data_IF_253926681673
#
_entry.id   IF_253926681673
#
_cell.length_a   1.000
_cell.length_b   1.000
_cell.length_c   1.000
_cell.angle_alpha   90.00
_cell.angle_beta   90.00
_cell.angle_gamma   90.00
#
_symmetry.space_group_name_H-M   'P 1'
#
loop_
_entity.id
_entity.type
_entity.pdbx_description
1 polymer ?
#
# COMPACT_ATOMS: atom_id res chain seq x y z
N UNK A 1 50.81 -32.65 45.35
CA UNK A 1 50.48 -32.25 43.50
C UNK A 1 49.04 -32.30 43.90
N UNK A 2 48.74 -30.90 43.20
CA UNK A 2 47.12 -30.67 43.45
C UNK A 2 46.74 -30.71 41.97
N UNK A 3 45.77 -31.08 41.21
CA UNK A 3 45.41 -31.51 40.07
C UNK A 3 44.02 -30.12 40.12
N UNK A 4 44.85 -29.28 38.89
CA UNK A 4 43.65 -28.13 38.36
C UNK A 4 42.65 -28.70 37.63
N UNK A 5 41.23 -28.82 37.84
CA UNK A 5 40.28 -28.80 36.95
C UNK A 5 40.08 -27.73 36.16
N UNK A 6 39.99 -27.47 35.30
CA UNK A 6 39.56 -26.64 34.18
C UNK A 6 37.81 -26.39 34.49
N UNK A 7 37.58 -25.78 34.83
CA UNK A 7 35.91 -25.70 34.79
C UNK A 7 35.68 -24.72 33.28
N UNK A 8 35.82 -25.14 32.43
CA UNK A 8 34.72 -24.98 31.14
C UNK A 8 33.25 -24.90 31.09
N UNK A 9 32.64 -23.31 32.24
CA UNK A 9 31.40 -23.55 31.87
C UNK A 9 30.85 -22.96 29.96
N UNK A 10 30.24 -24.17 29.86
CA UNK A 10 29.47 -23.45 28.21
C UNK A 10 28.64 -22.24 28.27
N UNK A 11 28.62 -21.66 27.27
CA UNK A 11 27.87 -20.53 26.66
C UNK A 11 26.79 -21.11 26.45
N UNK A 12 25.72 -20.57 27.34
CA UNK A 12 24.52 -20.81 27.22
C UNK A 12 24.07 -20.07 25.75
N UNK A 13 23.95 -20.32 24.87
CA UNK A 13 23.39 -19.51 23.56
C UNK A 13 21.71 -19.57 23.49
N UNK A 14 21.14 -18.24 24.22
CA UNK A 14 19.61 -18.44 24.17
C UNK A 14 19.19 -19.45 23.52
N UNK A 15 18.17 -20.06 23.84
CA UNK A 15 17.44 -21.12 22.57
C UNK A 15 16.08 -20.41 22.27
N UNK A 16 16.33 -19.29 22.47
CA UNK A 16 15.01 -17.84 22.06
C UNK A 16 15.30 -17.50 20.47
N UNK A 17 16.65 -17.58 19.89
CA UNK A 17 17.13 -17.31 18.46
C UNK A 17 17.10 -18.38 17.70
N UNK A 18 17.03 -19.61 18.60
CA UNK A 18 17.24 -20.47 17.09
C UNK A 18 16.03 -20.75 16.68
N UNK A 19 14.58 -20.56 16.69
CA UNK A 19 13.07 -21.01 16.37
C UNK A 19 12.60 -19.93 15.51
N UNK A 20 13.25 -19.05 14.86
CA UNK A 20 13.15 -18.34 13.38
C UNK A 20 13.44 -18.78 12.06
N UNK A 21 13.57 -20.60 12.18
CA UNK A 21 14.45 -21.29 11.38
C UNK A 21 13.36 -22.41 10.97
N UNK A 22 12.07 -22.41 12.04
CA UNK A 22 10.98 -23.36 11.60
C UNK A 22 9.72 -23.01 10.94
N UNK A 23 9.55 -21.93 10.11
CA UNK A 23 8.66 -21.89 9.02
C UNK A 23 8.99 -21.96 7.49
N UNK A 24 8.56 -23.24 6.71
CA UNK A 24 8.49 -23.38 5.65
C UNK A 24 8.01 -21.95 4.86
N UNK A 25 9.13 -21.29 4.38
CA UNK A 25 8.34 -19.84 3.36
C UNK A 25 8.40 -20.39 2.11
N UNK A 26 8.94 -21.50 1.63
CA UNK A 26 9.03 -21.96 0.39
C UNK A 26 7.38 -22.35 -0.19
N UNK A 27 7.86 -22.23 -1.54
CA UNK A 27 6.56 -22.33 -2.59
C UNK A 27 5.84 -24.03 -2.33
N UNK A 28 6.25 -24.93 -1.32
CA UNK A 28 6.18 -26.17 -1.29
C UNK A 28 5.19 -26.19 0.00
N UNK A 29 5.02 -25.00 0.68
CA UNK A 29 4.06 -24.54 1.68
C UNK A 29 3.25 -23.84 1.24
N UNK A 30 2.99 -23.45 0.44
CA UNK A 30 1.48 -23.02 -0.47
C UNK A 30 0.18 -23.67 -0.38
N UNK A 31 -0.49 -23.33 0.27
CA UNK A 31 -2.17 -24.01 0.16
C UNK A 31 -2.58 -23.95 -1.37
N UNK A 32 -2.75 -25.18 -2.03
CA UNK A 32 -3.65 -25.23 -3.39
C UNK A 32 -5.08 -24.79 -2.79
N UNK A 33 -5.79 -24.53 -4.06
CA UNK A 33 -7.29 -24.04 -3.59
C UNK A 33 -7.86 -25.72 -2.80
N UNK A 34 -8.55 -25.47 -1.89
CA UNK A 34 -9.68 -26.85 -1.59
C UNK A 34 -10.58 -26.99 -2.29
N UNK A 35 -10.41 -28.08 -3.16
CA UNK A 35 -11.49 -29.36 -3.92
C UNK A 35 -13.19 -29.16 -3.53
N UNK A 36 -13.17 -29.18 -1.27
CA UNK A 36 -14.29 -29.69 -1.46
C UNK A 36 -15.34 -28.12 -0.60
N UNK A 37 -14.48 -26.81 -0.88
CA UNK A 37 -15.37 -25.71 -0.85
C UNK A 37 -16.13 -25.26 -1.74
N UNK A 38 -17.30 -24.33 -1.34
CA UNK A 38 -17.85 -23.45 -2.74
C UNK A 38 -16.95 -23.31 -3.59
N UNK A 39 -17.37 -22.79 -4.36
CA UNK A 39 -16.64 -22.09 -5.52
C UNK A 39 -16.03 -20.71 -5.26
N UNK A 40 -17.02 -20.01 -4.52
CA UNK A 40 -16.72 -18.64 -3.81
C UNK A 40 -15.90 -19.19 -2.46
N UNK A 41 -15.42 -19.73 -1.74
CA UNK A 41 -14.34 -20.22 -0.91
C UNK A 41 -13.11 -20.77 -1.63
N UNK A 42 -13.02 -21.92 -2.20
CA UNK A 42 -12.18 -22.14 -3.23
C UNK A 42 -11.08 -21.37 -3.56
N UNK A 43 -11.70 -20.38 -4.63
CA UNK A 43 -11.18 -19.37 -4.84
C UNK A 43 -10.52 -18.18 -4.16
N UNK A 44 -11.34 -17.97 -2.87
CA UNK A 44 -11.17 -16.85 -1.84
C UNK A 44 -9.89 -17.32 -0.94
N UNK A 45 -9.80 -18.82 -0.24
CA UNK A 45 -8.51 -19.57 -0.04
C UNK A 45 -7.83 -20.61 -0.74
N UNK A 46 -7.45 -19.98 -1.71
CA UNK A 46 -6.24 -20.69 -3.15
C UNK A 46 -5.00 -19.40 -2.56
N UNK A 47 -4.01 -19.77 -1.65
CA UNK A 47 -2.74 -19.48 -0.81
C UNK A 47 -1.37 -19.83 -1.78
N UNK A 48 -1.92 -20.75 -3.32
CA UNK A 48 -0.80 -21.25 -3.81
C UNK A 48 0.14 -19.96 -4.54
N UNK A 49 0.11 -18.64 -4.59
CA UNK A 49 0.10 -17.89 -5.10
C UNK A 49 1.03 -16.89 -3.95
N UNK A 50 1.00 -17.35 -2.82
CA UNK A 50 1.36 -16.20 -1.16
C UNK A 50 2.79 -16.27 -1.46
N UNK A 51 3.47 -14.91 -1.14
CA UNK A 51 4.52 -14.88 -1.27
C UNK A 51 5.21 -14.08 -2.06
N UNK A 52 6.81 -13.62 -1.92
CA UNK A 52 7.65 -12.97 -3.08
C UNK A 52 7.37 -13.94 -4.86
N UNK A 53 6.71 -12.75 -5.48
CA UNK A 53 6.42 -13.57 -6.93
C UNK A 53 6.09 -14.83 -6.79
N UNK A 54 5.12 -15.51 -6.18
CA UNK A 54 4.73 -16.69 -6.00
C UNK A 54 5.16 -17.74 -5.40
N UNK A 55 5.84 -17.14 -4.01
CA UNK A 55 6.49 -18.07 -3.20
C UNK A 55 8.39 -18.52 -3.64
N UNK A 56 8.35 -17.05 -4.20
CA UNK A 56 10.16 -17.30 -4.93
C UNK A 56 10.68 -17.40 -2.99
N UNK A 57 12.01 -17.70 -3.27
CA UNK A 57 13.03 -16.95 -1.96
C UNK A 57 13.31 -15.14 -1.98
N UNK A 58 13.18 -14.81 -1.00
CA UNK A 58 13.41 -13.40 -1.22
C UNK A 58 15.06 -12.88 -1.85
N UNK A 59 15.19 -12.04 -2.13
CA UNK A 59 17.25 -11.74 -2.87
C UNK A 59 17.95 -11.86 -1.38
N UNK A 60 19.29 -12.20 -2.43
CA UNK A 60 20.15 -12.43 -1.04
C UNK A 60 21.26 -11.27 -1.31
N UNK A 61 21.99 -11.03 -0.74
CA UNK A 61 23.09 -10.09 -0.50
C UNK A 61 23.61 -10.29 -1.90
N UNK A 62 23.72 -11.21 -2.73
CA UNK A 62 24.43 -11.16 -4.14
C UNK A 62 23.96 -10.20 -5.55
N UNK A 63 22.59 -10.04 -5.07
CA UNK A 63 22.04 -9.47 -5.81
C UNK A 63 21.64 -8.09 -5.73
N UNK A 64 22.51 -7.02 -4.65
CA UNK A 64 22.61 -5.94 -4.90
C UNK A 64 23.62 -5.36 -5.18
N UNK A 65 23.46 -4.20 -5.84
CA UNK A 65 24.61 -3.13 -5.82
C UNK A 65 24.64 -2.09 -4.67
N UNK A 66 25.64 -1.88 -3.91
CA UNK A 66 25.84 -1.38 -3.11
C UNK A 66 25.67 0.79 -3.04
N UNK A 67 24.93 1.14 -2.75
CA UNK A 67 25.29 2.73 -2.47
C UNK A 67 25.49 2.85 -1.17
N UNK A 68 26.07 3.58 -0.80
CA UNK A 68 26.70 4.14 0.66
C UNK A 68 25.96 5.67 0.59
N UNK A 69 24.84 5.85 1.63
CA UNK A 69 24.55 7.38 1.84
C UNK A 69 25.14 8.53 2.06
N UNK A 70 25.76 7.87 2.78
CA UNK A 70 26.97 8.80 3.55
C UNK A 70 27.84 9.73 2.33
N UNK A 71 28.01 9.54 1.53
CA UNK A 71 28.61 10.46 0.45
C UNK A 71 27.98 11.23 -0.23
N UNK A 72 27.03 12.40 -0.05
CA UNK A 72 26.44 13.14 -0.90
C UNK A 72 24.76 13.34 -0.53
N UNK A 73 23.93 12.67 0.20
CA UNK A 73 23.19 13.03 0.56
C UNK A 73 22.72 13.32 2.05
N UNK A 74 23.66 13.67 3.11
CA UNK A 74 24.03 13.79 3.94
C UNK A 74 22.47 13.40 5.11
N UNK A 75 22.79 12.07 4.97
CA UNK A 75 21.88 11.12 5.74
C UNK A 75 22.82 10.71 7.32
N UNK A 76 23.37 11.31 8.07
CA UNK A 76 24.32 11.32 9.16
C UNK A 76 23.45 10.79 10.54
N UNK A 77 23.79 9.60 11.27
CA UNK A 77 23.74 8.47 12.00
C UNK A 77 23.91 9.37 13.39
N UNK A 78 23.09 9.70 14.56
CA UNK A 78 23.53 9.74 15.48
C UNK A 78 23.76 11.97 15.86
N UNK A 79 23.84 12.26 14.37
CA UNK A 79 23.87 13.88 15.00
C UNK A 79 22.48 14.84 15.45
N UNK A 80 21.88 14.11 15.47
CA UNK A 80 20.39 14.57 16.21
C UNK A 80 19.69 15.54 15.08
N UNK A 81 19.93 15.62 13.74
CA UNK A 81 19.47 16.10 12.98
C UNK A 81 18.61 15.53 12.05
N UNK A 82 17.70 16.38 11.29
CA UNK A 82 16.54 15.55 10.49
C UNK A 82 17.30 15.11 9.10
N UNK A 83 17.43 13.72 9.00
CA UNK A 83 17.87 13.17 7.75
C UNK A 83 16.85 12.71 6.47
N UNK A 84 15.68 13.21 6.68
CA UNK A 84 14.43 13.22 6.03
C UNK A 84 14.04 13.37 4.44
N UNK A 85 15.34 14.46 4.19
CA UNK A 85 15.31 15.13 2.57
C UNK A 85 16.72 14.02 1.82
N UNK A 86 17.39 14.08 2.94
CA UNK A 86 18.67 13.30 2.34
C UNK A 86 17.98 11.79 1.66
N UNK A 87 17.81 11.25 2.62
CA UNK A 87 17.14 10.11 2.81
C UNK A 87 15.97 9.71 1.18
N UNK A 88 15.02 10.45 1.20
CA UNK A 88 14.45 10.89 0.05
C UNK A 88 14.71 11.17 -0.89
N UNK A 89 16.33 12.10 -1.31
CA UNK A 89 16.79 12.09 -2.42
C UNK A 89 17.41 11.71 -2.96
N UNK A 90 18.39 10.46 -1.81
CA UNK A 90 19.26 8.94 -2.38
C UNK A 90 17.66 8.32 -2.75
N UNK A 91 16.82 8.11 -2.30
CA UNK A 91 15.85 6.93 -3.36
C UNK A 91 15.63 7.51 -4.63
N UNK A 92 15.29 8.91 -4.80
CA UNK A 92 15.37 9.57 -6.01
C UNK A 92 15.95 8.99 -7.35
N UNK A 93 17.25 9.53 -6.40
CA UNK A 93 18.89 9.71 -7.18
C UNK A 93 18.99 7.65 -7.53
N UNK A 94 18.10 6.73 -6.84
CA UNK A 94 18.38 5.60 -7.43
C UNK A 94 17.94 4.80 -8.71
N UNK A 95 16.18 6.34 -8.64
CA UNK A 95 15.28 5.45 -10.02
C UNK A 95 16.28 6.02 -11.43
N UNK A 96 16.87 7.04 -11.40
CA UNK A 96 17.25 7.28 -12.89
C UNK A 96 18.43 5.92 -12.90
N UNK A 97 18.70 5.44 -12.38
CA UNK A 97 19.85 3.82 -12.57
C UNK A 97 19.98 2.81 -13.24
N UNK A 98 20.51 2.64 -14.06
CA UNK A 98 19.84 0.78 -14.34
C UNK A 98 20.03 -0.17 -13.41
N UNK A 99 19.21 -1.06 -13.90
CA UNK A 99 18.93 -2.39 -12.99
C UNK A 99 19.10 -3.21 -13.96
N UNK A 100 20.23 -4.19 -14.19
CA UNK A 100 20.51 -5.74 -14.63
C UNK A 100 19.35 -6.25 -14.24
N UNK A 101 19.03 -6.87 -15.11
CA UNK A 101 17.66 -8.15 -15.07
C UNK A 101 18.46 -9.10 -14.05
N UNK A 102 17.01 -9.24 -12.65
CA UNK A 102 17.46 -10.28 -11.54
C UNK A 102 18.32 -9.29 -10.92
N UNK A 103 18.69 -8.18 -11.00
CA UNK A 103 19.64 -7.36 -9.49
C UNK A 103 18.52 -6.09 -9.00
N UNK A 104 19.16 -5.75 -8.08
CA UNK A 104 18.36 -4.51 -7.26
C UNK A 104 19.43 -3.62 -7.01
N UNK A 105 18.97 -2.39 -6.80
CA UNK A 105 19.42 -1.22 -6.07
C UNK A 105 19.79 -1.61 -4.70
N UNK A 106 20.87 -1.33 -4.00
CA UNK A 106 21.04 -1.40 -2.84
C UNK A 106 21.39 0.04 -1.92
N UNK A 107 20.19 0.30 -0.82
CA UNK A 107 20.72 1.51 -0.35
C UNK A 107 21.04 0.75 1.53
N UNK A 108 22.26 1.19 1.43
CA UNK A 108 22.83 0.71 2.55
C UNK A 108 23.00 1.63 3.73
N UNK A 109 21.76 1.83 4.43
CA UNK A 109 21.54 2.57 6.12
C UNK A 109 22.53 2.16 6.96
N UNK A 110 23.49 3.42 7.50
CA UNK A 110 24.23 3.32 8.73
C UNK A 110 24.02 2.31 10.11
N UNK A 111 24.84 2.30 10.97
CA UNK A 111 24.85 1.64 12.14
C UNK A 111 24.32 3.48 13.03
N UNK A 112 23.08 3.08 13.84
CA UNK A 112 22.99 4.29 14.36
C UNK A 112 21.53 4.80 14.17
N UNK A 113 21.50 5.98 15.02
CA UNK A 113 20.21 6.70 14.57
C UNK A 113 20.29 7.58 13.69
N UNK A 114 18.92 7.27 13.11
CA UNK A 114 18.33 8.11 11.38
C UNK A 114 17.59 9.17 11.73
N UNK A 115 17.29 10.55 11.80
CA UNK A 115 15.90 10.81 11.82
C UNK A 115 15.47 11.43 11.10
N UNK A 116 13.54 10.97 11.12
CA UNK A 116 12.86 11.37 10.17
C UNK A 116 11.75 11.98 10.18
N UNK A 117 11.10 12.79 9.69
CA UNK A 117 9.96 14.16 9.92
C UNK A 117 9.16 13.94 9.51
N UNK A 118 9.15 13.49 7.57
CA UNK A 118 8.11 13.54 7.11
C UNK A 118 8.22 12.29 5.97
N UNK A 119 7.23 11.57 5.27
CA UNK A 119 6.94 10.12 4.75
C UNK A 119 7.83 10.44 3.68
N UNK A 120 8.82 9.07 3.83
CA UNK A 120 9.60 8.70 2.73
C UNK A 120 8.87 8.15 1.90
N UNK A 121 8.54 8.63 0.70
CA UNK A 121 8.28 8.09 -0.66
C UNK A 121 9.49 6.81 -1.48
N UNK A 122 8.80 5.82 -1.01
CA UNK A 122 9.54 4.87 -1.85
C UNK A 122 8.96 3.96 -3.43
N UNK A 123 9.12 4.86 -4.15
CA UNK A 123 8.64 4.72 -5.89
C UNK A 123 9.21 4.71 -6.35
N UNK A 124 10.73 3.45 -6.60
CA UNK A 124 11.56 3.00 -7.04
C UNK A 124 11.57 1.66 -7.50
N UNK A 125 11.24 1.12 -8.17
CA UNK A 125 11.29 -0.49 -8.21
C UNK A 125 12.24 -0.92 -8.36
N UNK A 126 12.68 -2.31 -7.77
CA UNK A 126 13.86 -3.11 -7.80
C UNK A 126 14.76 -2.44 -6.96
N UNK A 127 14.07 -1.91 -5.48
CA UNK A 127 14.91 -1.23 -4.55
C UNK A 127 15.08 -2.07 -3.11
N UNK A 128 16.49 -2.41 -2.87
CA UNK A 128 16.60 -2.46 -1.31
C UNK A 128 17.08 -1.70 -0.19
N UNK A 129 16.22 -0.98 0.70
CA UNK A 129 16.45 0.02 1.38
C UNK A 129 17.30 -0.99 3.16
N UNK A 130 18.35 -1.12 3.38
CA UNK A 130 18.39 -2.02 4.48
C UNK A 130 19.46 -1.54 5.53
N UNK A 131 19.68 -1.85 7.04
CA UNK A 131 19.78 -1.10 7.90
C UNK A 131 21.21 -1.98 7.88
N UNK A 132 21.77 -1.85 8.93
CA UNK A 132 22.88 -2.24 9.42
C UNK A 132 23.11 -3.48 10.86
N UNK A 133 21.41 -3.51 10.99
CA UNK A 133 21.28 -4.32 12.19
C UNK A 133 19.40 -4.24 12.85
N UNK A 134 18.77 -5.50 13.20
CA UNK A 134 17.98 -4.10 13.69
C UNK A 134 17.55 -4.47 15.29
N UNK A 135 19.06 -4.40 15.73
CA UNK A 135 19.21 -4.14 17.59
C UNK A 135 20.03 -2.91 17.47
N UNK A 136 19.38 -1.49 18.11
CA UNK A 136 20.68 -0.69 17.99
C UNK A 136 21.64 -0.90 18.68
N UNK A 137 21.62 -1.33 19.71
CA UNK A 137 22.63 -1.75 20.94
C UNK A 137 23.48 -2.51 20.45
N UNK A 138 23.66 -3.20 19.18
CA UNK A 138 24.16 -4.21 19.10
C UNK A 138 24.74 -3.68 17.46
N UNK A 139 24.97 -2.16 17.03
CA UNK A 139 25.33 -1.45 16.49
C UNK A 139 24.42 -1.77 15.10
N UNK A 140 23.14 -2.38 15.59
CA UNK A 140 22.14 -2.05 14.07
C UNK A 140 21.88 -0.14 14.03
N UNK A 141 20.54 -0.51 12.81
CA UNK A 141 19.63 0.91 12.66
C UNK A 141 18.88 1.71 12.87
N UNK A 142 18.67 2.20 13.57
CA UNK A 142 17.69 2.57 14.44
C UNK A 142 16.74 4.17 13.58
N UNK A 143 15.38 3.71 13.24
CA UNK A 143 14.83 5.51 12.62
C UNK A 143 14.00 5.40 13.28
N UNK A 144 14.33 6.89 13.58
CA UNK A 144 13.05 7.72 14.70
C UNK A 144 12.67 8.59 14.37
N UNK A 145 10.88 8.07 14.03
CA UNK A 145 10.29 9.33 12.64
C UNK A 145 8.94 10.51 14.15
N UNK A 146 9.60 11.60 13.83
CA UNK A 146 8.72 12.59 15.01
C UNK A 146 7.97 13.71 13.72
N UNK A 147 7.13 13.59 13.08
CA UNK A 147 6.24 13.96 12.33
C UNK A 147 6.39 15.76 12.42
N UNK A 148 6.73 16.10 11.72
CA UNK A 148 6.46 17.69 12.13
C UNK A 148 5.37 18.12 11.66
N UNK A 149 5.26 19.70 11.36
CA UNK A 149 3.97 20.60 11.19
C UNK A 149 3.50 19.80 10.34
N UNK A 150 3.86 19.72 8.86
CA UNK A 150 3.33 19.27 7.50
C UNK A 150 2.95 17.86 7.54
N UNK A 151 3.26 17.00 8.37
CA UNK A 151 2.74 15.54 8.60
C UNK A 151 1.93 15.28 9.80
N UNK A 152 2.03 16.19 10.78
CA UNK A 152 0.66 16.16 11.53
C UNK A 152 -0.69 16.19 10.60
N UNK A 153 -1.86 15.24 11.29
CA UNK A 153 -3.07 15.27 10.76
C UNK A 153 -3.90 16.69 11.71
N UNK A 154 -4.32 17.32 10.84
CA UNK A 154 -4.99 18.85 11.72
C UNK A 154 -5.81 18.35 12.72
N UNK A 155 -6.73 17.40 12.98
CA UNK A 155 -8.01 17.26 13.97
C UNK A 155 -8.07 16.04 14.45
N UNK A 156 -7.91 16.30 15.58
CA UNK A 156 -8.61 14.84 16.06
C UNK A 156 -9.78 14.60 16.38
N UNK A 157 -10.84 14.04 16.32
CA UNK A 157 -12.27 13.44 17.16
C UNK A 157 -11.99 12.10 17.34
N UNK A 158 -12.93 12.34 18.89
CA UNK A 158 -12.89 11.13 20.11
C UNK A 158 -11.58 10.03 19.75
N UNK A 159 -10.38 10.92 19.87
CA UNK A 159 -9.05 10.29 20.02
C UNK A 159 -9.07 9.19 18.80
N UNK A 160 -9.37 9.90 17.26
CA UNK A 160 -8.94 9.55 15.80
C UNK A 160 -8.98 11.00 15.23
N UNK A 161 -7.69 10.63 14.34
CA UNK A 161 -7.41 11.68 13.50
C UNK A 161 -8.96 11.44 12.39
N UNK A 162 -8.95 12.76 11.82
CA UNK A 162 -10.47 13.13 11.26
C UNK A 162 -10.15 13.08 9.85
N UNK A 163 -10.18 12.32 9.03
CA UNK A 163 -10.09 11.83 7.87
C UNK A 163 -10.35 12.91 7.03
N UNK A 164 -11.71 13.88 7.17
CA UNK A 164 -12.61 14.55 6.72
C UNK A 164 -12.43 15.72 6.64
N UNK A 165 -11.50 15.94 7.88
CA UNK A 165 -11.16 17.33 8.21
C UNK A 165 -9.99 17.52 7.65
N UNK A 166 -9.23 17.03 6.73
CA UNK A 166 -7.84 17.52 6.01
C UNK A 166 -8.30 17.48 4.61
N UNK A 167 -8.52 18.17 4.50
CA UNK A 167 -9.05 19.07 3.05
C UNK A 167 -8.06 20.37 1.98
N UNK A 168 -8.25 20.13 0.76
CA UNK A 168 -7.91 21.05 0.06
C UNK A 168 -8.80 20.99 -1.02
N UNK A 169 -9.06 22.54 -1.27
CA UNK A 169 -10.53 22.78 -1.79
C UNK A 169 -9.95 23.75 -3.24
N UNK A 170 -10.30 23.65 -4.48
CA UNK A 170 -10.16 24.31 -5.33
C UNK A 170 -11.13 24.94 -6.15
N UNK A 171 -10.82 25.88 -6.54
CA UNK A 171 -12.24 26.84 -7.64
C UNK A 171 -11.50 27.94 -8.65
N UNK A 172 -11.56 27.42 -9.81
CA UNK A 172 -10.37 28.15 -11.00
C UNK A 172 -10.98 28.36 -12.09
N UNK A 173 -10.51 29.03 -13.48
CA UNK A 173 -10.78 28.87 -14.63
C UNK A 173 -9.51 28.07 -15.69
N UNK A 174 -9.89 26.92 -16.17
CA UNK A 174 -8.79 26.88 -17.17
C UNK A 174 -8.04 27.55 -17.84
N UNK A 175 -7.14 27.59 -19.02
CA UNK A 175 -6.92 27.80 -19.82
C UNK A 175 -8.19 28.47 -21.17
N UNK A 176 -9.10 27.19 -21.28
CA UNK A 176 -10.26 27.34 -21.71
C UNK A 176 -11.37 28.19 -21.30
N UNK A 177 -11.25 28.66 -20.15
CA UNK A 177 -12.14 29.70 -19.17
C UNK A 177 -13.41 28.36 -18.59
N UNK A 178 -12.87 27.31 -18.93
CA UNK A 178 -13.80 26.65 -18.13
C UNK A 178 -13.56 26.47 -16.37
N UNK A 179 -14.94 26.92 -16.20
CA UNK A 179 -14.86 26.64 -13.93
C UNK A 179 -14.23 25.05 -14.25
N UNK A 180 -13.01 24.53 -13.05
CA UNK A 180 -12.85 23.68 -12.54
C UNK A 180 -13.09 23.79 -11.19
N UNK A 181 -13.37 22.73 -10.45
CA UNK A 181 -13.41 23.19 -8.93
C UNK A 181 -13.61 21.45 -8.58
N UNK A 182 -13.50 21.49 -7.33
CA UNK A 182 -13.08 20.28 -6.09
C UNK A 182 -12.94 20.38 -4.91
N UNK A 183 -12.52 18.95 -4.32
CA UNK A 183 -11.81 18.76 -2.92
C UNK A 183 -11.21 17.76 -3.23
N UNK A 184 -9.87 17.58 -2.60
CA UNK A 184 -8.76 15.89 -2.12
C UNK A 184 -8.94 16.75 -0.52
N UNK A 185 -9.18 14.92 0.30
CA UNK A 185 -9.51 14.85 1.53
C UNK A 185 -8.38 13.81 2.07
N UNK A 186 -8.24 13.85 3.19
CA UNK A 186 -7.60 12.80 4.10
C UNK A 186 -7.80 11.28 3.22
N UNK A 187 -8.82 11.20 2.57
CA UNK A 187 -9.17 9.55 2.24
C UNK A 187 -8.46 9.32 0.80
N UNK A 188 -8.07 10.15 0.35
CA UNK A 188 -6.60 9.94 -0.66
C UNK A 188 -5.67 9.67 -0.54
N UNK A 189 -4.96 9.77 1.17
CA UNK A 189 -3.98 9.21 2.07
C UNK A 189 -4.62 7.57 2.17
N UNK A 190 -5.39 6.82 2.10
CA UNK A 190 -5.59 6.03 2.96
C UNK A 190 -5.03 4.66 2.55
N UNK A 191 -4.19 3.92 3.91
CA UNK A 191 -4.68 4.01 4.82
C UNK A 191 -4.61 4.71 5.76
N UNK A 192 -3.49 6.00 5.24
CA UNK A 192 -2.89 6.94 5.98
C UNK A 192 -1.25 7.47 5.92
N UNK A 193 -0.74 8.69 6.69
CA UNK A 193 0.83 8.65 6.51
C UNK A 193 1.68 7.82 7.47
N UNK A 194 2.52 7.58 6.78
CA UNK A 194 3.41 6.32 7.12
C UNK A 194 5.35 6.93 7.11
N UNK A 195 6.12 6.40 8.13
CA UNK A 195 7.62 5.83 7.72
C UNK A 195 7.84 6.08 6.75
N UNK A 196 7.67 4.65 5.82
CA UNK A 196 8.04 4.04 4.54
C UNK A 196 6.75 4.17 3.84
N UNK A 197 6.72 4.89 2.50
CA UNK A 197 5.20 4.35 1.44
C UNK A 197 5.97 4.01 0.36
N UNK A 198 5.88 2.49 0.19
CA UNK A 198 6.12 2.10 -1.10
C UNK A 198 4.67 2.03 -2.20
N UNK A 199 5.15 2.75 -2.96
CA UNK A 199 4.08 3.07 -4.11
C UNK A 199 4.19 4.68 -4.52
N UNK A 200 3.21 4.76 -5.82
CA UNK A 200 4.25 5.91 -6.78
C UNK A 200 3.85 7.17 -5.72
N UNK A 201 4.43 7.77 -6.03
CA UNK A 201 4.73 9.24 -5.56
C UNK A 201 3.87 10.05 -6.68
N UNK A 202 3.83 9.60 -7.86
CA UNK A 202 3.39 10.64 -9.18
C UNK A 202 1.97 10.91 -9.28
N UNK A 203 1.69 12.46 -9.26
CA UNK A 203 0.43 13.17 -9.20
C UNK A 203 -0.01 12.89 -11.08
N UNK A 204 -1.42 13.20 -10.89
CA UNK A 204 -2.02 12.57 -12.18
C UNK A 204 -1.94 14.29 -12.71
N UNK A 205 -1.70 14.12 -13.78
CA UNK A 205 -1.68 15.47 -14.50
C UNK A 205 -2.92 16.56 -14.84
N UNK A 206 -3.54 16.36 -14.75
CA UNK A 206 -5.01 17.17 -14.25
C UNK A 206 -4.79 17.88 -12.61
N UNK A 207 -4.27 17.05 -11.64
CA UNK A 207 -3.82 17.81 -10.24
C UNK A 207 -2.61 18.23 -10.39
N UNK A 208 -1.54 18.60 -11.09
CA UNK A 208 -0.41 19.54 -11.48
C UNK A 208 -0.78 20.46 -10.71
N UNK A 209 -1.60 21.02 -10.69
CA UNK A 209 -1.99 22.30 -10.64
C UNK A 209 -1.90 22.93 -9.06
N UNK A 210 -3.34 22.08 -8.78
CA UNK A 210 -3.48 21.88 -7.30
C UNK A 210 -2.50 21.54 -6.52
N UNK A 211 -1.84 19.99 -6.91
CA UNK A 211 -0.56 20.10 -6.02
C UNK A 211 0.43 21.19 -6.08
N UNK A 212 1.19 22.19 -6.51
CA UNK A 212 1.40 22.83 -6.94
C UNK A 212 0.99 23.90 -5.99
N UNK A 213 -0.06 24.87 -6.05
CA UNK A 213 -0.76 25.38 -5.27
C UNK A 213 -1.16 25.27 -3.48
N UNK A 214 -1.42 23.74 -3.75
CA UNK A 214 -1.55 23.27 -1.97
C UNK A 214 -0.54 23.36 -1.21
N UNK A 215 -0.68 24.00 0.27
CA UNK A 215 0.24 24.23 0.92
C UNK A 215 1.33 22.86 1.03
N UNK A 216 2.02 23.12 1.59
CA UNK A 216 3.22 21.65 2.20
C UNK A 216 2.43 20.28 2.92
N UNK A 217 1.47 20.38 4.09
CA UNK A 217 0.98 19.66 4.68
C UNK A 217 -0.84 19.18 3.83
N UNK A 218 -0.51 19.48 2.73
CA UNK A 218 -1.67 18.88 1.60
C UNK A 218 -1.42 18.03 -0.07
N UNK A 219 0.28 18.25 -0.43
CA UNK A 219 0.42 18.10 -1.01
C UNK A 219 0.63 16.59 -1.62
N UNK A 220 0.80 15.74 -0.63
CA UNK A 220 0.37 14.63 -0.14
C UNK A 220 -0.68 13.85 -0.33
N UNK A 221 -1.60 14.19 -0.54
CA UNK A 221 -3.26 14.39 -0.68
C UNK A 221 -2.80 13.76 -2.33
N UNK A 222 -2.01 14.56 -3.58
CA UNK A 222 -2.10 14.33 -4.51
C UNK A 222 -0.92 12.97 -5.25
N UNK A 223 -0.25 12.47 -3.82
CA UNK A 223 0.86 11.69 -4.38
C UNK A 223 0.02 10.41 -4.82
N UNK A 224 0.64 10.10 -5.51
CA UNK A 224 0.14 8.20 -5.74
C UNK A 224 -1.20 8.59 -6.85
N UNK A 225 -1.82 9.89 -6.91
CA UNK A 225 -3.24 9.95 -7.39
C UNK A 225 -3.06 9.27 -9.15
N UNK A 226 -2.47 8.92 -9.74
CA UNK A 226 -2.60 8.48 -10.99
C UNK A 226 -3.08 7.01 -10.98
N UNK A 227 -3.28 6.59 -9.46
CA UNK A 227 -4.23 5.50 -9.24
C UNK A 227 -5.69 5.61 -8.90
N UNK A 228 -5.89 6.93 -8.83
CA UNK A 228 -7.22 6.98 -8.63
C UNK A 228 -8.68 6.38 -7.90
N UNK A 229 -8.11 5.25 -6.87
CA UNK A 229 -8.94 4.38 -6.51
C UNK A 229 -10.34 5.57 -5.67
N UNK A 230 -10.10 6.70 -5.59
CA UNK A 230 -10.80 7.48 -4.50
C UNK A 230 -11.44 8.77 -5.21
N UNK A 231 -11.75 8.36 -6.30
CA UNK A 231 -11.82 9.86 -7.35
C UNK A 231 -13.35 10.03 -7.23
N UNK A 232 -13.94 11.63 -6.95
CA UNK A 232 -15.10 12.33 -7.08
C UNK A 232 -14.90 13.21 -7.44
N UNK A 233 -14.76 13.65 -9.03
CA UNK A 233 -14.30 14.60 -9.05
C UNK A 233 -15.75 15.02 -10.53
N UNK A 234 -16.56 15.80 -10.13
CA UNK A 234 -17.32 16.46 -11.47
C UNK A 234 -19.07 15.07 -11.64
N UNK A 235 -19.81 15.64 -11.42
CA UNK A 235 -21.08 14.48 -11.59
C UNK A 235 -20.77 13.00 -11.38
N UNK A 236 -21.65 12.64 -12.20
CA UNK A 236 -22.42 10.94 -11.93
C UNK A 236 -20.88 10.05 -12.72
N UNK A 237 -20.26 10.40 -13.38
CA UNK A 237 -19.19 9.73 -14.14
C UNK A 237 -17.99 9.72 -13.76
N UNK A 238 -17.72 8.63 -13.06
CA UNK A 238 -16.49 8.54 -12.55
C UNK A 238 -15.26 7.98 -12.75
N UNK A 239 -14.15 8.55 -14.25
CA UNK A 239 -13.20 7.92 -14.38
C UNK A 239 -13.10 6.22 -14.44
N UNK A 240 -11.87 5.64 -14.62
CA UNK A 240 -12.31 4.18 -14.85
C UNK A 240 -13.08 3.40 -13.85
N UNK A 241 -14.47 3.52 -14.81
CA UNK A 241 -15.21 2.37 -14.39
C UNK A 241 -15.46 1.14 -14.84
N UNK A 242 -16.23 0.23 -14.53
CA UNK A 242 -17.09 -1.15 -15.41
C UNK A 242 -18.14 -0.62 -16.06
N UNK A 243 -18.38 -1.27 -17.05
CA UNK A 243 -19.62 -1.09 -18.17
C UNK A 243 -20.90 -0.64 -17.38
N UNK A 244 -21.16 0.54 -17.52
CA UNK A 244 -23.00 0.89 -16.83
C UNK A 244 -24.40 0.14 -17.93
N UNK A 245 -23.89 -0.41 -18.95
CA UNK A 245 -24.88 -0.93 -19.88
C UNK A 245 -25.36 -2.61 -19.90
N UNK A 246 -24.43 -2.77 -18.39
CA UNK A 246 -25.15 -4.34 -17.98
C UNK A 246 -25.00 -3.83 -16.45
N UNK A 247 -26.24 -4.53 -15.48
CA UNK A 247 -26.06 -5.31 -14.40
C UNK A 247 -24.79 -6.04 -13.81
N UNK A 248 -24.27 -6.77 -14.67
CA UNK A 248 -23.12 -7.33 -14.26
C UNK A 248 -22.07 -6.83 -15.27
N UNK A 249 -21.00 -6.26 -15.04
CA UNK A 249 -19.63 -6.00 -16.23
C UNK A 249 -18.54 -7.26 -16.23
N UNK A 250 -18.88 -8.21 -14.86
CA UNK A 250 -18.41 -8.91 -14.82
C UNK A 250 -18.78 -9.64 -13.97
N UNK A 251 -18.52 -11.26 -14.41
CA UNK A 251 -19.18 -12.57 -13.77
C UNK A 251 -18.33 -13.62 -13.15
N UNK A 252 -18.62 -13.78 -11.69
CA UNK A 252 -17.75 -14.70 -10.98
C UNK A 252 -17.72 -16.18 -11.22
N UNK A 253 -16.18 -16.61 -11.81
CA UNK A 253 -15.16 -17.50 -12.50
C UNK A 253 -15.10 -17.31 -14.01
N UNK A 254 -15.44 -16.25 -14.74
CA UNK A 254 -14.90 -15.67 -15.57
C UNK A 254 -13.80 -14.76 -15.70
N UNK A 255 -13.11 -14.21 -16.80
CA UNK A 255 -11.94 -14.02 -16.45
C UNK A 255 -12.18 -12.52 -16.86
N UNK A 256 -13.38 -12.08 -17.52
CA UNK A 256 -13.98 -10.62 -18.09
C UNK A 256 -14.63 -9.83 -17.56
N UNK A 257 -13.69 -8.45 -17.99
CA UNK A 257 -14.68 -7.27 -17.33
C UNK A 257 -14.73 -6.42 -18.24
N UNK A 258 -15.88 -6.03 -18.19
CA UNK A 258 -16.52 -5.17 -19.51
C UNK A 258 -15.97 -3.44 -18.69
N UNK A 259 -15.42 -2.67 -19.65
CA UNK A 259 -15.00 -1.28 -19.17
C UNK A 259 -15.72 -0.17 -19.94
N UNK A 260 -16.20 0.96 -19.15
CA UNK A 260 -16.40 1.91 -19.43
C UNK A 260 -15.47 2.77 -19.47
N UNK A 261 -15.68 3.70 -20.86
CA UNK A 261 -14.37 4.41 -21.09
C UNK A 261 -14.89 5.98 -21.23
N UNK A 262 -15.73 6.10 -20.07
CA UNK A 262 -16.08 7.65 -20.38
C UNK A 262 -15.25 8.38 -19.58
N UNK A 263 -15.19 9.66 -20.06
CA UNK A 263 -14.10 11.19 -19.66
C UNK A 263 -12.48 10.75 -18.69
N UNK A 264 -11.63 9.91 -20.48
CA UNK A 264 -10.84 9.55 -20.19
C UNK A 264 -9.53 10.61 -20.85
N UNK A 265 -10.12 11.90 -20.39
CA UNK A 265 -9.23 12.68 -21.57
C UNK A 265 -7.75 13.30 -20.49
N UNK A 266 -7.82 12.97 -19.56
CA UNK A 266 -6.48 13.09 -18.77
C UNK A 266 -5.54 12.10 -18.44
N UNK A 267 -6.19 10.89 -18.69
CA UNK A 267 -5.32 9.52 -18.63
C UNK A 267 -4.34 9.63 -19.55
N UNK A 268 -3.31 9.62 -19.32
CA UNK A 268 -1.37 8.92 -19.72
C UNK A 268 -1.66 7.56 -20.98
N UNK A 269 -0.89 7.52 -21.58
CA UNK A 269 -0.73 6.17 -22.06
C UNK A 269 -0.01 5.58 -21.30
N UNK A 270 0.67 5.83 -19.88
CA UNK A 270 0.90 4.18 -19.11
C UNK A 270 -0.44 4.02 -18.62
N UNK A 271 -1.33 4.56 -18.19
CA UNK A 271 -2.47 4.30 -17.34
C UNK A 271 -3.45 3.47 -18.66
N UNK A 272 -3.55 3.87 -19.94
CA UNK A 272 -4.41 3.14 -21.09
C UNK A 272 -3.41 1.52 -21.27
N UNK A 273 -1.97 1.41 -21.04
CA UNK A 273 -1.23 0.68 -21.51
C UNK A 273 -0.79 -0.75 -20.09
N UNK A 274 -1.14 0.26 -19.12
CA UNK A 274 -1.41 -0.70 -17.71
C UNK A 274 -1.60 -1.90 -17.77
N UNK A 275 -0.48 -2.91 -17.45
CA UNK A 275 -0.95 -4.50 -17.09
C UNK A 275 -2.01 -4.81 -15.55
N UNK A 276 -1.41 -4.15 -14.54
CA UNK A 276 -1.67 -4.25 -13.28
C UNK A 276 -3.26 -3.54 -12.97
N UNK A 277 -4.34 -3.84 -12.71
CA UNK A 277 -5.55 -3.46 -12.42
C UNK A 277 -6.21 -3.62 -10.77
N UNK A 278 -6.29 -2.40 -10.63
CA UNK A 278 -7.60 -3.10 -9.71
C UNK A 278 -9.05 -2.84 -9.78
N UNK A 279 -9.45 -3.92 -9.35
CA UNK A 279 -11.34 -4.13 -9.52
C UNK A 279 -11.71 -4.37 -8.38
N UNK A 280 -13.00 -3.71 -8.00
CA UNK A 280 -13.97 -3.75 -6.85
C UNK A 280 -15.33 -2.80 -7.49
N UNK A 281 -15.75 -4.43 -6.61
CA UNK A 281 -17.48 -3.89 -6.59
C UNK A 281 -17.75 -2.84 -5.62
N UNK A 282 -18.45 -1.52 -5.62
CA UNK A 282 -19.63 -1.26 -4.85
C UNK A 282 -20.24 -1.92 -3.29
N UNK A 283 -19.94 -1.09 -2.59
CA UNK A 283 -20.88 -1.21 -1.03
C UNK A 283 -22.32 -1.90 -1.96
N UNK A 284 -22.67 -2.60 -0.85
CA UNK A 284 -24.33 -2.39 -1.48
C UNK A 284 -25.14 -2.91 -0.14
N UNK A 285 -26.09 -2.35 0.00
CA UNK A 285 -27.29 -2.57 1.55
C UNK A 285 -28.29 -3.79 0.75
N UNK A 286 -27.66 -5.26 1.34
CA UNK A 286 -28.67 -5.83 1.56
C UNK A 286 -29.66 -5.93 2.88
N UNK A 287 -30.86 -5.42 2.30
CA UNK A 287 -32.33 -5.46 3.01
C UNK A 287 -32.21 -4.51 4.43
N UNK A 288 -33.75 -4.78 4.75
CA UNK A 288 -34.22 -3.46 5.61
C UNK A 288 -34.41 -3.90 7.06
N UNK A 289 -33.08 -4.76 7.74
CA UNK A 289 -33.35 -5.49 9.04
C UNK A 289 -32.13 -4.83 9.81
N UNK A 290 -30.63 -5.11 9.08
CA UNK A 290 -29.67 -4.16 9.54
C UNK A 290 -29.54 -2.79 10.33
N UNK A 291 -29.98 -2.63 11.67
CA UNK A 291 -29.83 -1.21 11.99
C UNK A 291 -28.17 -0.53 12.83
N UNK A 292 -27.38 -1.93 11.97
CA UNK A 292 -26.08 -1.36 12.04
C UNK A 292 -25.44 -0.66 10.77
N UNK A 293 -24.41 0.29 11.32
CA UNK A 293 -23.73 0.72 9.71
C UNK A 293 -22.88 0.57 9.00
N UNK A 294 -23.00 -0.65 9.28
CA UNK A 294 -22.16 -2.12 8.35
C UNK A 294 -22.97 -3.29 8.86
N UNK A 295 -24.00 -3.12 7.46
CA UNK A 295 -24.54 -5.17 7.48
C UNK A 295 -23.91 -5.76 6.95
N UNK A 296 -22.70 -6.26 7.81
CA UNK A 296 -22.00 -7.55 7.73
C UNK A 296 -23.20 -8.46 7.45
N UNK A 297 -23.42 -9.18 5.96
CA UNK A 297 -24.13 -10.28 6.07
C UNK A 297 -23.12 -11.65 6.08
N UNK A 298 -22.94 -11.83 7.30
CA UNK A 298 -22.40 -13.45 7.66
C UNK A 298 -23.29 -14.27 6.98
N UNK A 299 -23.33 -14.88 5.54
CA UNK A 299 -23.32 -16.17 5.30
C UNK A 299 -22.15 -16.78 6.07
N UNK A 300 -22.83 -18.21 6.33
CA UNK A 300 -22.39 -18.71 7.88
C UNK A 300 -21.01 -19.53 7.54
N UNK A 301 -19.91 -18.78 6.53
CA UNK A 301 -18.66 -18.63 6.83
C UNK A 301 -18.09 -17.35 6.75
N UNK A 302 -18.52 -16.43 6.72
CA UNK A 302 -17.73 -15.12 7.33
C UNK A 302 -17.29 -14.32 5.93
N UNK A 303 -17.81 -15.10 4.42
CA UNK A 303 -17.99 -14.08 3.70
C UNK A 303 -18.51 -13.15 3.21
N UNK A 304 -17.30 -11.53 3.23
CA UNK A 304 -17.78 -10.42 2.68
C UNK A 304 -18.45 -10.44 1.08
N UNK A 305 -19.45 -10.49 1.14
CA UNK A 305 -20.11 -9.90 -1.07
C UNK A 305 -20.17 -8.94 -0.77
N UNK A 306 -20.44 -7.87 -0.35
CA UNK A 306 -20.73 -6.39 -0.69
C UNK A 306 -19.32 -5.64 -0.98
N UNK A 307 -18.17 -5.80 -0.36
CA UNK A 307 -17.18 -4.74 -0.52
C UNK A 307 -16.05 -5.38 -1.25
N UNK A 308 -16.10 -6.37 -2.19
CA UNK A 308 -15.24 -7.37 -2.53
C UNK A 308 -13.99 -6.42 -3.43
N UNK A 309 -13.31 -6.65 -3.58
CA UNK A 309 -12.25 -5.83 -4.57
C UNK A 309 -10.96 -6.95 -4.75
N UNK A 310 -10.28 -6.53 -5.84
CA UNK A 310 -9.18 -7.86 -5.88
C UNK A 310 -7.92 -6.75 -6.83
N UNK A 311 -7.09 -7.35 -7.47
CA UNK A 311 -5.62 -7.01 -8.14
C UNK A 311 -5.35 -8.16 -8.99
N UNK A 312 -5.67 -7.77 -10.26
CA UNK A 312 -5.60 -8.48 -11.87
C UNK A 312 -4.55 -8.14 -12.31
N UNK A 313 -3.46 -9.02 -13.26
CA UNK A 313 -2.70 -8.83 -14.53
C UNK A 313 -3.58 -8.47 -15.61
N UNK A 314 -3.97 -7.87 -16.41
CA UNK A 314 -4.95 -7.64 -17.63
C UNK A 314 -3.74 -8.37 -18.70
N UNK A 315 -4.35 -9.68 -19.36
CA UNK A 315 -3.61 -10.83 -20.04
C UNK A 315 -4.18 -9.99 -22.12
N UNK A 316 -5.13 -9.76 -21.88
CA UNK A 316 -5.31 -9.10 -23.21
C UNK A 316 -6.63 -8.05 -23.24
N UNK A 317 -6.77 -7.20 -24.41
CA UNK A 317 -7.82 -6.05 -24.17
C UNK A 317 -8.34 -5.99 -25.49
N UNK A 318 -9.47 -6.06 -25.69
CA UNK A 318 -10.46 -5.83 -26.72
C UNK A 318 -11.84 -4.85 -26.98
N UNK A 319 -12.07 -5.17 -28.03
CA UNK A 319 -14.01 -4.65 -28.19
C UNK A 319 -14.38 -5.70 -28.53
N UNK A 320 -15.96 -5.87 -28.53
CA UNK A 320 -16.86 -6.59 -29.62
C UNK A 320 -18.10 -5.86 -29.77
N UNK A 321 -19.24 -6.08 -30.02
CA UNK A 321 -20.62 -5.44 -30.13
C UNK A 321 -21.45 -4.98 -28.73
N UNK A 322 -20.39 -5.72 -27.58
CA UNK A 322 -21.24 -5.20 -26.37
C UNK A 322 -19.96 -4.56 -25.92
N UNK A 323 -18.79 -3.57 -26.19
CA UNK A 323 -17.98 -3.05 -25.98
C UNK A 323 -16.54 -3.10 -25.69
N UNK A 324 -16.09 -2.70 -24.98
CA UNK A 324 -14.43 -3.04 -24.77
C UNK A 324 -14.66 -3.67 -23.62
N UNK A 325 -13.24 -4.71 -23.56
CA UNK A 325 -13.27 -5.16 -22.58
C UNK A 325 -11.71 -5.44 -21.86
N UNK A 326 -11.74 -6.16 -21.07
CA UNK A 326 -10.30 -6.53 -20.24
C UNK A 326 -10.48 -8.12 -20.25
N UNK A 327 -9.56 -8.99 -20.56
CA UNK A 327 -9.40 -10.14 -19.80
C UNK A 327 -8.16 -10.41 -18.71
N UNK A 328 -8.49 -10.65 -17.81
CA UNK A 328 -7.75 -11.01 -16.61
C UNK A 328 -6.47 -12.66 -16.48
N UNK A 329 -5.67 -12.46 -15.51
CA UNK A 329 -5.15 -13.77 -15.20
C UNK A 329 -5.03 -14.55 -14.75
N UNK A 330 -6.67 -14.57 -13.83
CA UNK A 330 -7.71 -15.00 -13.28
C UNK A 330 -8.85 -14.95 -13.14
N UNK A 331 -9.54 -15.91 -13.33
CA UNK A 331 -11.51 -16.10 -12.82
C UNK A 331 -11.11 -14.50 -11.92
N UNK A 332 -12.55 -14.15 -11.59
CA UNK A 332 -13.38 -13.01 -10.85
C UNK A 332 -13.61 -14.15 -9.59
N UNK A 333 -13.35 -13.64 -8.23
CA UNK A 333 -13.83 -14.58 -7.16
C UNK A 333 -15.24 -13.84 -6.98
N UNK A 334 -15.24 -12.76 -7.45
CA UNK A 334 -17.37 -12.39 -7.32
C UNK A 334 -17.91 -11.23 -7.93
N UNK A 335 -19.35 -11.75 -8.54
CA UNK A 335 -19.63 -10.59 -9.64
C UNK A 335 -19.47 -9.20 -9.35
N UNK A 336 -19.03 -8.53 -10.27
CA UNK A 336 -18.62 -6.93 -10.59
C UNK A 336 -20.18 -6.63 -11.69
N UNK A 337 -20.86 -5.91 -10.63
CA UNK A 337 -22.18 -5.08 -10.63
C UNK A 337 -21.34 -3.73 -11.08
N UNK A 338 -22.27 -3.18 -11.81
CA UNK A 338 -22.41 -1.80 -12.31
C UNK A 338 -22.34 -0.81 -11.25
N UNK A 339 -22.85 -1.12 -10.18
CA UNK A 339 -23.34 0.20 -8.97
C UNK A 339 -23.89 -1.09 -7.79
N UNK A 340 -23.47 0.04 -6.86
CA UNK A 340 -24.13 -0.68 -5.60
C UNK A 340 -25.97 -0.78 -5.49
N UNK A 341 -26.46 -0.23 -6.26
CA UNK A 341 -27.53 -0.38 -6.95
C UNK A 341 -27.93 -1.61 -8.05
N UNK A 342 -26.88 -1.95 -8.78
CA UNK A 342 -26.63 -2.75 -10.02
C UNK A 342 -27.42 -4.18 -9.85
N UNK A 343 -27.19 -4.85 -8.67
CA UNK A 343 -28.15 -6.10 -7.68
C UNK A 343 -29.62 -5.49 -7.98
N UNK A 344 -30.23 -4.12 -7.95
CA UNK A 344 -31.32 -4.07 -7.53
C UNK A 344 -31.80 -3.61 -5.70
N UNK A 345 -30.06 -3.69 -5.24
CA UNK A 345 -30.45 -3.28 -3.78
C UNK A 345 -30.82 -1.60 -4.04
N UNK A 346 -30.60 -1.23 -2.54
CA UNK A 346 -31.54 -0.10 -2.44
C UNK A 346 -29.92 0.98 -2.27
N UNK A 347 -30.12 2.60 -2.91
CA UNK A 347 -29.26 3.20 -2.68
C UNK A 347 -28.45 3.50 -1.38
N UNK A 348 -26.91 3.60 -0.63
CA UNK A 348 -26.24 3.65 0.43
C UNK A 348 -26.26 4.69 0.58
N UNK A 349 -26.81 5.19 1.93
CA UNK A 349 -27.17 7.06 2.24
C UNK A 349 -27.09 7.89 0.98
N UNK A 350 -28.25 7.50 0.19
CA UNK A 350 -29.65 8.54 -0.52
C UNK A 350 -28.46 8.27 -2.29
N UNK A 351 -27.20 7.56 -2.43
CA UNK A 351 -26.06 7.52 -3.39
C UNK A 351 -25.89 6.23 -3.85
N UNK A 352 -25.62 6.40 -5.43
CA UNK A 352 -25.48 5.48 -6.34
C UNK A 352 -24.00 5.19 -6.36
N UNK A 353 -23.35 4.26 -5.93
CA UNK A 353 -21.33 4.20 -5.75
C UNK A 353 -21.30 3.21 -7.07
N UNK A 354 -20.51 3.64 -8.28
CA UNK A 354 -20.14 3.33 -9.04
C UNK A 354 -19.00 2.22 -8.72
N UNK A 355 -19.20 0.87 -9.19
CA UNK A 355 -17.96 -0.41 -9.47
C UNK A 355 -16.84 0.09 -10.11
N UNK A 356 -15.56 -0.13 -10.28
CA UNK A 356 -14.44 0.30 -10.65
C UNK A 356 -13.56 -0.84 -11.29
N UNK A 357 -13.13 -0.32 -12.24
CA UNK A 357 -11.98 -1.11 -12.64
C UNK A 357 -10.74 -0.48 -13.16
N UNK A 358 -10.04 -0.37 -12.65
CA UNK A 358 -9.25 0.78 -12.52
C UNK A 358 -7.76 0.46 -12.86
N UNK A 359 -6.73 1.55 -14.10
CA UNK A 359 -5.24 0.99 -14.45
C UNK A 359 -4.43 1.26 -13.01
N UNK A 360 -3.54 0.66 -12.60
CA UNK A 360 -2.42 0.99 -11.68
C UNK A 360 -1.45 1.09 -12.69
N UNK A 361 -1.18 2.51 -13.37
CA UNK A 361 0.06 3.01 -14.27
C UNK A 361 1.27 2.27 -13.47
N UNK A 362 1.67 2.95 -12.74
CA UNK A 362 2.92 3.39 -11.91
C UNK A 362 3.01 2.24 -10.76
N UNK A 363 2.86 0.95 -11.20
CA UNK A 363 2.89 -0.41 -9.79
C UNK A 363 4.58 0.06 -9.55
N UNK A 364 4.77 -0.19 -8.20
CA UNK A 364 6.20 -0.11 -7.34
C UNK A 364 5.98 -1.61 -6.84
N UNK A 365 7.16 -2.53 -7.58
CA UNK A 365 7.28 -3.59 -7.63
C UNK A 365 8.61 -3.85 -6.88
N UNK A 366 8.75 -5.20 -6.35
CA UNK A 366 10.36 -5.58 -6.08
C UNK A 366 11.03 -4.63 -4.84
N UNK A 367 10.42 -4.00 -4.23
CA UNK A 367 10.93 -3.51 -3.10
C UNK A 367 11.31 -3.96 -1.64
N UNK A 368 12.40 -4.13 -0.90
CA UNK A 368 12.65 -4.13 0.39
C UNK A 368 12.52 -3.18 1.32
N UNK A 369 12.20 -3.42 2.38
CA UNK A 369 12.66 -3.04 3.56
C UNK A 369 13.06 -4.14 4.49
N UNK A 370 14.30 -3.77 5.02
CA UNK A 370 15.25 -4.94 5.74
C UNK A 370 15.87 -4.25 7.20
N UNK A 371 15.94 -5.06 8.04
CA UNK A 371 17.32 -5.47 8.97
C UNK A 371 17.30 -3.99 9.70
N UNK A 372 16.09 -3.14 10.03
CA UNK A 372 15.94 -1.54 10.98
C UNK A 372 14.98 -1.90 12.10
N UNK A 373 15.29 -1.21 12.66
CA UNK A 373 14.02 -0.80 14.45
C UNK A 373 13.81 0.40 13.84
N UNK A 374 12.32 0.47 13.75
CA UNK A 374 11.22 1.54 13.38
C UNK A 374 10.71 2.04 14.69
N UNK A 375 11.10 3.21 14.95
CA UNK A 375 10.25 4.03 16.36
C UNK A 375 9.35 5.46 15.97
N UNK A 376 8.07 5.35 16.32
CA UNK A 376 7.50 6.21 16.33
C UNK A 376 6.69 6.90 17.86
N UNK A 377 7.27 8.15 18.12
CA UNK A 377 7.47 8.78 19.53
C UNK A 377 7.84 8.04 20.74
N UNK A 378 7.76 8.43 21.80
CA UNK A 378 8.58 8.10 22.83
C UNK A 378 8.26 8.12 24.27
N UNK A 379 6.63 8.17 24.18
CA UNK A 379 6.00 8.36 25.70
C UNK A 379 5.85 7.17 26.21
N UNK A 380 6.49 6.53 27.12
CA UNK A 380 5.99 5.21 27.62
C UNK A 380 4.28 4.32 27.66
N UNK A 381 3.90 3.78 26.88
CA UNK A 381 2.73 3.66 26.89
C UNK A 381 2.65 2.13 27.03
N UNK A 382 2.32 1.94 28.55
CA UNK A 382 2.53 0.45 29.07
C UNK A 382 0.81 0.09 28.89
N UNK A 383 0.85 -0.82 27.69
CA UNK A 383 -0.26 -1.57 27.56
C UNK A 383 -1.63 -0.47 26.61
N UNK A 384 -1.15 1.10 26.28
CA UNK A 384 -2.29 1.88 25.67
C UNK A 384 -2.29 1.33 24.18
N UNK A 385 -3.33 1.00 23.35
CA UNK A 385 -3.59 1.14 22.02
C UNK A 385 -3.91 2.46 21.42
N UNK A 386 -4.35 3.23 22.41
CA UNK A 386 -4.84 4.71 22.15
C UNK A 386 -3.58 5.45 21.52
N UNK A 387 -4.29 6.27 20.53
CA UNK A 387 -2.76 7.13 20.12
C UNK A 387 -2.55 8.12 21.28
N UNK A 388 -1.11 8.07 21.73
CA UNK A 388 -1.17 9.23 22.75
C UNK A 388 -1.06 10.40 22.59
N UNK A 389 -0.82 10.44 21.40
CA UNK A 389 -1.03 11.72 20.63
C UNK A 389 -1.95 11.76 18.74
N UNK A 390 -2.85 11.14 18.44
CA UNK A 390 -3.42 10.98 17.67
C UNK A 390 -2.53 11.84 15.91
N UNK A 391 -2.67 13.30 16.61
CA UNK A 391 -2.38 14.26 15.51
C UNK A 391 -0.79 13.45 14.57
N UNK A 392 -0.19 12.24 15.49
CA UNK A 392 1.32 11.76 15.27
C UNK A 392 1.04 10.43 14.40
N UNK A 393 -0.50 10.23 14.68
CA UNK A 393 -0.44 8.42 14.57
C UNK A 393 -0.11 8.12 12.95
N UNK A 394 1.19 7.65 12.92
CA UNK A 394 1.35 7.26 11.86
C UNK A 394 1.14 5.29 11.63
N UNK A 395 1.46 4.95 10.69
CA UNK A 395 2.05 3.61 9.64
C UNK A 395 3.55 3.86 9.72
N UNK A 396 4.12 2.12 9.85
CA UNK A 396 5.46 2.16 10.09
C UNK A 396 5.62 2.26 8.44
N UNK A 397 5.60 1.02 7.84
CA UNK A 397 5.10 0.66 6.40
C UNK A 397 4.05 0.22 5.72
N UNK A 398 4.18 1.62 4.77
CA UNK A 398 2.67 1.15 4.19
C UNK A 398 3.00 0.98 2.40
N UNK A 399 2.29 -0.51 1.98
CA UNK A 399 2.19 -0.54 0.47
C UNK A 399 1.55 -0.11 -0.27
N UNK A 400 1.14 0.76 -0.95
CA UNK A 400 0.08 1.18 -1.98
C UNK A 400 0.09 0.79 -3.15
N UNK A 401 -0.58 0.16 -3.91
CA UNK A 401 -0.57 -0.04 -5.37
C UNK A 401 1.08 -0.73 -5.66
N UNK A 402 1.37 -2.28 -4.87
CA UNK A 402 2.73 -2.19 -4.51
C UNK A 402 2.59 -3.89 -4.55
N UNK A 403 3.61 -4.32 -5.55
CA UNK A 403 3.39 -6.07 -5.71
C UNK A 403 5.01 -6.59 -5.64
N UNK A 404 5.02 -7.80 -5.21
CA UNK A 404 6.14 -8.79 -4.95
C UNK A 404 7.16 -7.75 -4.07
N UNK A 405 7.07 -7.30 -3.34
CA UNK A 405 7.61 -6.16 -1.88
C UNK A 405 7.59 -6.98 -0.69
N UNK A 406 8.66 -6.36 -0.07
CA UNK A 406 8.47 -7.72 0.83
C UNK A 406 9.37 -6.75 2.07
N UNK A 407 9.31 -6.90 3.52
CA UNK A 407 9.81 -6.58 4.77
C UNK A 407 10.66 -7.97 5.59
N UNK A 408 11.57 -7.07 6.04
CA UNK A 408 12.67 -8.67 6.72
C UNK A 408 13.51 -7.95 7.70
N UNK A 409 13.10 -8.61 8.82
CA UNK A 409 13.90 -8.53 10.10
C UNK A 409 13.83 -7.01 10.61
N UNK A 410 12.23 -7.07 10.58
CA UNK A 410 12.50 -5.77 11.24
C UNK A 410 11.87 -5.58 12.97
N UNK A 411 12.48 -4.53 13.43
CA UNK A 411 11.74 -4.74 14.86
C UNK A 411 11.09 -3.11 14.85
N UNK A 412 9.80 -3.12 15.65
CA UNK A 412 9.13 -2.37 15.55
C UNK A 412 8.61 -1.68 16.78
N UNK A 413 8.65 -0.41 17.62
CA UNK A 413 7.75 0.55 18.48
C UNK A 413 7.55 1.28 18.58
N UNK A 414 6.31 1.20 18.18
CA UNK A 414 5.38 2.56 17.54
C UNK A 414 4.10 2.83 18.85
N UNK A 415 4.01 4.11 18.45
CA UNK A 415 2.58 4.76 18.99
C UNK A 415 1.83 4.80 17.70
N UNK A 416 0.21 4.31 17.54
CA UNK A 416 0.11 4.53 16.22
C UNK A 416 -1.04 3.81 15.43
N UNK A 417 -1.06 3.81 14.45
CA UNK A 417 -2.50 2.83 13.25
C UNK A 417 -1.50 1.33 13.17
N UNK A 418 -0.88 1.00 12.75
CA UNK A 418 -0.51 -0.27 11.62
C UNK A 418 1.37 -0.25 12.09
N UNK A 419 2.40 -1.16 12.41
CA UNK A 419 3.75 -1.34 11.97
C UNK A 419 3.76 -0.96 10.65
N UNK A 420 2.91 -2.18 10.00
CA UNK A 420 3.18 -2.52 8.61
C UNK A 420 1.70 -2.73 8.11
N UNK A 421 1.54 -2.17 7.10
CA UNK A 421 0.31 -2.08 6.42
C UNK A 421 0.01 -2.57 5.00
N UNK A 422 -0.47 -3.39 4.59
CA UNK A 422 -0.74 -3.64 2.86
C UNK A 422 -2.39 -3.65 2.85
N UNK A 423 -2.62 -2.56 2.06
CA UNK A 423 -4.39 -2.55 1.95
C UNK A 423 -4.14 -3.83 0.72
N UNK A 424 -5.73 -4.07 0.80
CA UNK A 424 -6.29 -5.13 -0.91
C UNK A 424 -5.62 -4.80 -1.48
N UNK A 425 -4.30 -3.85 -2.28
CA UNK A 425 -4.00 -3.90 -3.23
C UNK A 425 -2.74 -3.90 -3.05
N UNK A 426 -1.93 -5.10 -2.55
CA UNK A 426 -0.69 -5.56 -2.75
C UNK A 426 -0.75 -6.96 -2.66
N UNK A 427 0.07 -6.79 -3.08
CA UNK A 427 1.32 -8.58 -2.87
C UNK A 427 2.36 -8.44 -2.08
N UNK A 428 2.40 -8.76 -0.86
CA UNK A 428 3.43 -8.75 -0.02
C UNK A 428 4.31 -9.66 0.44
N UNK A 429 5.20 -10.31 0.89
CA UNK A 429 5.72 -11.49 1.71
C UNK A 429 6.47 -10.64 3.00
N UNK A 430 5.85 -11.01 4.10
CA UNK A 430 6.83 -10.78 5.67
C UNK A 430 7.34 -11.68 6.19
N UNK A 431 8.82 -11.52 6.49
CA UNK A 431 9.59 -12.64 7.12
C UNK A 431 10.29 -11.81 7.94
#
# INVERSE_FOLDING_TARGET
>A
MRIFRSCTTPVIISATLARAALVDLTKANRREPLPDLPVELTLTADWSRAGFEGGNPLPDNSKGNQFNLFDGYNVIPNDGQDDTAGLQQAITAMSSQSVPDGTYRLIQLPAGTINLSYMIYVDTSYLIIRGAGPDPNAGGTKIVFRPDSDTKYDKIINDRWDLDSMEYKWDFQDEAGKRVFGTASGGWLWPGRSIFRIGSSQVAAKYTRQHAEAPKNRKDLFKGSVNYHWRSDEGKVKGWMVSQEKDKAGVMGTSTIRLNVTNTTWVTTADVTATDWWIGTSHRRRTKDSSSHWPLDFLSWGVETQNCQDWFTVTKRGADETGRYIELDRPLRFDVYRSSTGDGSSPMEDSEIFAKAMPIAHVVHHVGIEVIELTAFTLVATRNYGNLAPEQAMHGIVFRYARDSWVRNIQTFMTGSHPVSGPGWARIEFT
#
